data_IF_926350939325
#
_entry.id   IF_926350939325
#
_cell.length_a   1.000
_cell.length_b   1.000
_cell.length_c   1.000
_cell.angle_alpha   90.00
_cell.angle_beta   90.00
_cell.angle_gamma   90.00
#
_symmetry.space_group_name_H-M   'P 1'
#
loop_
_entity.id
_entity.type
_entity.pdbx_description
1 polymer ?
#
# COMPACT_ATOMS: atom_id res chain seq x y z
N UNK A 1 3.20 25.22 -3.67
CA UNK A 1 1.86 24.01 -4.45
C UNK A 1 1.08 24.02 -3.40
N UNK A 2 -0.01 24.09 -2.94
CA UNK A 2 -0.95 23.90 -2.07
C UNK A 2 -1.46 22.85 -2.22
N UNK A 3 -1.83 22.28 -0.79
CA UNK A 3 -2.07 20.94 -0.76
C UNK A 3 -3.94 20.75 -1.05
N UNK A 4 -4.25 20.10 -1.46
CA UNK A 4 -6.04 20.32 -1.75
C UNK A 4 -7.00 20.36 -0.35
N UNK A 5 -7.97 20.71 -0.44
CA UNK A 5 -8.79 20.85 0.93
C UNK A 5 -9.08 19.59 1.68
N UNK A 6 -8.68 19.53 2.76
CA UNK A 6 -9.32 18.06 3.56
C UNK A 6 -10.35 18.02 3.44
N UNK A 7 -11.07 16.82 3.06
CA UNK A 7 -12.61 16.84 2.88
C UNK A 7 -12.72 15.29 3.93
N UNK A 8 -14.44 15.35 4.28
CA UNK A 8 -14.67 14.01 4.94
C UNK A 8 -14.27 12.85 4.27
N UNK A 9 -14.41 12.63 2.44
CA UNK A 9 -13.98 11.71 1.80
C UNK A 9 -12.24 11.82 1.93
N UNK A 10 -11.69 12.55 1.87
CA UNK A 10 -9.80 12.37 1.97
C UNK A 10 -9.48 11.46 3.47
N UNK A 11 -10.36 12.41 4.20
CA UNK A 11 -9.92 11.87 5.88
C UNK A 11 -10.42 10.81 6.08
N UNK A 12 -11.56 9.66 4.99
CA UNK A 12 -11.65 8.25 5.53
C UNK A 12 -10.90 7.75 4.68
N UNK A 13 -10.65 7.92 3.35
CA UNK A 13 -9.53 7.43 2.36
C UNK A 13 -8.33 7.09 3.30
N UNK A 14 -8.02 8.17 3.70
CA UNK A 14 -6.39 8.47 4.28
C UNK A 14 -6.53 7.57 5.27
N UNK A 15 -7.89 6.92 6.08
CA UNK A 15 -7.15 6.68 7.75
C UNK A 15 -7.96 5.12 7.55
N UNK A 16 -7.76 4.74 6.24
CA UNK A 16 -7.93 3.06 6.54
C UNK A 16 -7.17 2.85 5.27
N UNK A 17 -6.88 1.48 5.72
CA UNK A 17 -6.08 0.66 5.15
C UNK A 17 -6.43 -0.08 3.91
N UNK A 18 -6.02 -0.21 2.18
CA UNK A 18 -6.52 -0.54 1.53
C UNK A 18 -5.77 -1.10 0.65
N UNK A 19 -5.84 -2.70 0.41
CA UNK A 19 -5.50 -3.58 -0.47
C UNK A 19 -6.59 -4.37 -1.50
N UNK A 20 -5.61 -4.40 -2.61
CA UNK A 20 -6.31 -5.55 -3.70
C UNK A 20 -6.32 -7.18 -3.63
N UNK A 21 -7.28 -7.58 -3.74
CA UNK A 21 -7.37 -8.91 -3.79
C UNK A 21 -6.38 -9.32 -5.00
N UNK A 22 -5.61 -10.33 -4.72
CA UNK A 22 -4.73 -10.56 -5.51
C UNK A 22 -5.41 -12.46 -5.87
N UNK A 23 -6.28 -12.71 -5.44
CA UNK A 23 -6.67 -14.28 -5.90
C UNK A 23 -6.43 -14.48 -7.47
N UNK A 24 -6.97 -13.41 -7.96
CA UNK A 24 -7.35 -13.84 -9.66
C UNK A 24 -6.06 -14.15 -10.69
N UNK A 25 -4.95 -12.88 -9.68
CA UNK A 25 -3.74 -13.10 -10.28
C UNK A 25 -2.77 -14.38 -9.90
N UNK A 26 -3.09 -14.61 -8.90
CA UNK A 26 -2.63 -15.97 -8.42
C UNK A 26 -2.46 -17.51 -9.24
N UNK A 27 -3.91 -16.85 -9.77
CA UNK A 27 -4.93 -18.28 -10.25
C UNK A 27 -4.63 -18.16 -11.31
N UNK A 28 -4.57 -17.38 -12.44
CA UNK A 28 -5.08 -17.17 -13.71
C UNK A 28 -3.36 -17.04 -14.19
N UNK A 29 -2.24 -15.95 -13.45
CA UNK A 29 -1.01 -15.89 -14.27
C UNK A 29 -0.22 -16.59 -13.34
N UNK A 30 -0.49 -17.43 -12.41
CA UNK A 30 0.85 -18.44 -11.16
C UNK A 30 1.22 -17.22 -10.78
N UNK A 31 0.74 -15.99 -10.20
CA UNK A 31 1.85 -14.71 -9.97
C UNK A 31 1.84 -15.24 -7.86
N UNK A 32 3.42 -15.08 -7.75
CA UNK A 32 3.70 -15.35 -6.80
C UNK A 32 4.50 -13.73 -6.39
N UNK A 33 3.79 -12.56 -5.08
CA UNK A 33 4.78 -11.95 -4.73
C UNK A 33 5.98 -12.50 -4.17
N UNK A 34 6.80 -11.32 -4.91
CA UNK A 34 8.36 -11.99 -4.27
C UNK A 34 9.15 -11.71 -3.12
N UNK A 35 7.89 -10.43 -2.75
CA UNK A 35 8.03 -9.61 -1.24
C UNK A 35 6.88 -9.80 -0.53
N UNK A 36 6.72 -10.25 0.51
CA UNK A 36 5.50 -10.51 1.41
C UNK A 36 5.45 -8.88 2.14
N UNK A 37 4.33 -8.91 2.30
CA UNK A 37 3.49 -7.05 2.98
C UNK A 37 4.53 -6.65 4.17
N UNK A 38 4.86 -8.34 5.21
CA UNK A 38 5.42 -7.97 6.25
C UNK A 38 6.92 -7.37 5.87
N UNK A 39 7.78 -8.06 4.65
CA UNK A 39 9.16 -7.84 4.64
C UNK A 39 8.73 -6.34 3.43
N UNK A 40 8.06 -6.42 2.76
CA UNK A 40 7.54 -4.93 2.26
C UNK A 40 7.93 -3.28 3.36
N UNK A 41 7.05 -3.70 4.08
CA UNK A 41 6.35 -2.68 5.37
C UNK A 41 8.03 -2.45 6.03
N UNK A 42 8.76 -3.34 6.47
CA UNK A 42 10.41 -3.38 7.53
C UNK A 42 11.24 -2.58 6.38
N UNK A 43 11.32 -2.91 4.84
CA UNK A 43 11.73 -2.26 3.94
C UNK A 43 11.62 -0.64 3.64
N UNK A 44 10.07 -0.78 3.80
CA UNK A 44 9.52 0.84 3.34
C UNK A 44 9.90 1.83 5.12
N UNK A 45 10.01 1.31 6.05
CA UNK A 45 10.30 1.52 7.32
C UNK A 45 11.79 2.10 6.72
N UNK A 46 12.70 1.36 7.00
CA UNK A 46 14.29 1.59 6.54
C UNK A 46 14.70 2.20 5.52
N UNK A 47 13.90 2.58 4.38
CA UNK A 47 13.83 3.66 3.77
C UNK A 47 13.38 4.63 4.16
N UNK A 48 12.60 5.30 4.65
CA UNK A 48 12.34 6.37 5.46
C UNK A 48 13.02 6.93 6.54
N UNK A 49 13.86 6.00 7.19
CA UNK A 49 14.69 6.34 8.04
C UNK A 49 16.11 6.81 8.09
N UNK A 50 16.06 6.72 6.53
CA UNK A 50 17.10 6.74 6.00
C UNK A 50 17.29 8.04 4.92
N UNK A 51 16.19 8.66 4.95
CA UNK A 51 15.90 9.69 4.37
C UNK A 51 15.86 11.42 5.00
#
# INVERSE_FOLDING_TARGET
QNEPPMTRFLAKELSTSHWFDISNARKDLGYEPKVSIKEGLMRLKASLENA
#
